data_IF_626722734906
#
_entry.id   IF_626722734906
#
_cell.length_a   1.000
_cell.length_b   1.000
_cell.length_c   1.000
_cell.angle_alpha   90.00
_cell.angle_beta   90.00
_cell.angle_gamma   90.00
#
_symmetry.space_group_name_H-M   'P 1'
#
loop_
_entity.id
_entity.type
_entity.pdbx_description
1 polymer ?
#
# COMPACT_ATOMS: atom_id res chain seq x y z
N UNK A 1 70.70 30.42 27.89
CA UNK A 1 69.18 30.97 27.37
C UNK A 1 68.88 29.39 27.38
N UNK A 2 68.17 28.87 28.02
CA UNK A 2 67.35 27.88 27.98
C UNK A 2 65.78 27.83 27.20
N UNK A 3 65.64 27.15 26.38
CA UNK A 3 64.00 27.33 25.87
C UNK A 3 63.21 25.88 25.87
N UNK A 4 62.45 26.14 26.67
CA UNK A 4 60.93 25.26 27.06
C UNK A 4 60.19 25.36 25.94
N UNK A 5 59.92 24.04 25.64
CA UNK A 5 59.27 24.02 24.84
C UNK A 5 57.63 23.10 25.49
N UNK A 6 56.79 23.89 25.12
CA UNK A 6 55.41 23.56 25.50
C UNK A 6 54.90 22.54 25.17
N UNK A 7 54.57 21.32 25.09
CA UNK A 7 53.44 20.45 24.18
C UNK A 7 52.01 20.87 24.35
N UNK A 8 51.43 21.24 23.72
CA UNK A 8 50.11 21.17 23.51
C UNK A 8 49.59 19.92 23.45
N UNK A 9 48.68 19.23 24.59
CA UNK A 9 47.95 17.96 23.99
C UNK A 9 46.63 18.41 23.50
N UNK A 10 46.68 17.76 22.36
CA UNK A 10 45.04 18.15 21.95
C UNK A 10 44.23 16.63 22.46
N UNK A 11 43.08 17.12 23.40
CA UNK A 11 42.40 16.38 23.83
C UNK A 11 41.34 16.23 22.23
N UNK A 12 41.19 15.10 21.37
CA UNK A 12 40.36 14.74 20.79
C UNK A 12 38.61 14.44 21.02
N UNK A 13 37.67 15.30 20.99
CA UNK A 13 36.38 15.29 21.52
C UNK A 13 35.72 14.00 20.34
N UNK A 14 35.72 13.06 20.81
CA UNK A 14 34.99 12.07 19.82
C UNK A 14 33.24 12.58 20.06
N UNK A 15 33.54 13.22 18.95
CA UNK A 15 31.74 13.33 19.01
C UNK A 15 31.15 11.95 18.35
N UNK A 16 30.95 11.09 19.40
CA UNK A 16 29.34 10.08 19.31
C UNK A 16 28.68 10.75 18.50
N UNK A 17 28.23 10.37 17.30
CA UNK A 17 27.47 10.25 16.71
C UNK A 17 25.79 9.83 17.93
N UNK A 18 24.74 10.50 17.68
CA UNK A 18 23.39 10.59 18.23
C UNK A 18 23.16 8.87 17.94
N UNK A 19 23.15 7.72 19.46
CA UNK A 19 22.69 6.33 18.81
C UNK A 19 21.21 6.25 18.74
N UNK A 20 20.80 5.98 17.32
CA UNK A 20 19.39 6.01 16.98
C UNK A 20 18.58 5.05 18.41
N UNK A 21 17.33 5.75 18.98
CA UNK A 21 17.08 4.28 19.67
C UNK A 21 16.97 2.91 19.23
N UNK A 22 17.31 1.71 19.87
CA UNK A 22 17.08 0.79 19.73
C UNK A 22 15.91 0.40 19.43
N UNK A 23 15.50 -0.10 17.92
CA UNK A 23 13.90 -0.51 17.81
C UNK A 23 12.93 -1.58 18.39
N UNK A 24 12.10 -1.54 19.72
CA UNK A 24 11.17 -2.08 20.39
C UNK A 24 10.60 -3.70 19.69
N UNK A 25 11.51 -4.25 19.64
CA UNK A 25 11.40 -5.32 18.01
C UNK A 25 9.75 -6.46 19.02
N UNK A 26 9.22 -5.81 20.29
CA UNK A 26 8.17 -6.33 20.78
C UNK A 26 7.10 -6.01 20.92
N UNK A 27 6.78 -4.45 19.82
CA UNK A 27 6.19 -3.15 19.54
C UNK A 27 4.84 -4.23 18.66
N UNK A 28 3.69 -4.29 19.13
CA UNK A 28 2.13 -4.73 18.62
C UNK A 28 1.65 -3.45 17.89
N UNK A 29 2.04 -3.73 16.54
CA UNK A 29 1.58 -2.74 15.65
C UNK A 29 0.38 -2.47 15.37
N UNK A 30 -0.45 -3.47 15.31
CA UNK A 30 -1.47 -3.72 15.16
C UNK A 30 -2.75 -2.52 16.06
N UNK A 31 -1.77 -2.17 17.35
CA UNK A 31 -2.46 -1.69 18.16
C UNK A 31 -2.32 0.01 18.19
N UNK A 32 -1.48 0.44 16.95
CA UNK A 32 -0.89 1.99 16.62
C UNK A 32 -1.17 2.07 15.41
N UNK A 33 -1.97 1.13 14.85
CA UNK A 33 -2.74 1.54 13.30
C UNK A 33 -3.50 2.65 13.91
N UNK A 34 -4.45 3.71 13.05
CA UNK A 34 -5.22 4.65 13.19
C UNK A 34 -6.31 4.80 12.18
N UNK A 35 -7.35 4.55 11.94
CA UNK A 35 -7.96 4.76 11.46
C UNK A 35 -8.69 5.97 10.93
N UNK A 36 -8.54 6.95 11.74
CA UNK A 36 -8.48 8.53 12.16
C UNK A 36 -7.21 9.25 10.68
N UNK A 37 -6.23 9.02 11.42
CA UNK A 37 -4.94 8.95 10.28
C UNK A 37 -5.32 8.56 8.79
N UNK A 38 -5.58 7.19 8.61
CA UNK A 38 -5.89 6.70 7.55
C UNK A 38 -7.04 7.45 6.42
N UNK A 39 -8.00 7.71 7.43
CA UNK A 39 -9.38 8.78 6.87
C UNK A 39 -8.71 10.07 6.33
N UNK A 40 -7.92 10.58 7.30
CA UNK A 40 -7.66 12.27 6.48
C UNK A 40 -6.20 11.71 5.86
N UNK A 41 -5.54 10.86 5.31
CA UNK A 41 -5.01 10.58 4.13
C UNK A 41 -6.11 11.00 2.95
N UNK A 42 -7.37 9.81 3.26
CA UNK A 42 -8.70 9.39 2.52
C UNK A 42 -8.47 10.93 1.86
N UNK A 43 -8.66 11.57 3.10
CA UNK A 43 -9.21 13.25 2.76
C UNK A 43 -8.65 14.27 1.82
N UNK A 44 -7.54 14.38 2.43
CA UNK A 44 -6.38 14.97 1.73
C UNK A 44 -6.60 14.57 0.05
N UNK A 45 -6.54 13.21 -0.21
CA UNK A 45 -6.67 12.86 -1.96
C UNK A 45 -7.88 13.47 -2.53
N UNK A 46 -8.70 12.93 -2.06
CA UNK A 46 -10.39 13.76 -2.44
C UNK A 46 -10.17 15.02 -2.30
N UNK A 47 -9.66 16.03 -1.44
CA UNK A 47 -9.28 17.33 -1.99
C UNK A 47 -8.99 17.72 -3.00
N UNK A 48 -7.63 16.95 -3.71
CA UNK A 48 -7.02 16.90 -4.90
C UNK A 48 -7.96 16.86 -6.08
N UNK A 49 -9.11 16.47 -5.73
CA UNK A 49 -10.47 16.25 -6.69
C UNK A 49 -10.04 14.83 -7.55
N UNK A 50 -11.26 14.59 -8.50
CA UNK A 50 -11.04 12.80 -9.47
C UNK A 50 -9.28 12.93 -10.02
N UNK A 51 -8.59 11.51 -9.62
CA UNK A 51 -7.36 11.29 -10.00
C UNK A 51 -6.96 10.20 -11.47
N UNK A 52 -7.58 10.28 -12.00
CA UNK A 52 -7.48 10.19 -13.43
C UNK A 52 -5.84 9.75 -13.88
N UNK A 53 -5.47 8.61 -14.42
CA UNK A 53 -3.83 9.06 -14.87
C UNK A 53 -3.56 10.13 -15.95
N UNK A 54 -2.26 10.51 -16.09
CA UNK A 54 -1.95 12.02 -16.21
C UNK A 54 -2.71 13.47 -16.40
N UNK A 55 -3.27 12.98 -15.03
CA UNK A 55 -3.78 14.45 -14.57
C UNK A 55 -2.79 15.29 -13.87
N UNK A 56 -3.33 16.42 -13.41
CA UNK A 56 -2.22 17.51 -12.50
C UNK A 56 -3.05 16.69 -10.98
N UNK A 57 -4.34 16.30 -10.97
CA UNK A 57 -4.47 15.79 -9.76
C UNK A 57 -3.40 14.76 -9.10
N UNK A 58 -4.04 13.89 -10.20
CA UNK A 58 -2.84 12.05 -9.62
C UNK A 58 -1.15 12.82 -9.31
N UNK A 59 -0.97 13.58 -10.03
CA UNK A 59 0.42 14.30 -10.09
C UNK A 59 0.57 14.55 -8.40
N UNK A 60 -0.39 15.58 -7.80
CA UNK A 60 -0.61 16.21 -6.69
C UNK A 60 -0.43 15.05 -5.71
N UNK A 61 -1.26 14.18 -6.20
CA UNK A 61 -1.26 13.19 -5.04
C UNK A 61 -0.02 12.00 -4.74
N UNK A 62 0.94 11.90 -6.51
CA UNK A 62 2.24 11.00 -6.09
C UNK A 62 2.91 11.86 -5.12
N UNK A 63 3.23 13.01 -5.11
CA UNK A 63 3.96 13.77 -4.69
C UNK A 63 3.41 13.71 -2.82
N UNK A 64 2.29 13.76 -2.79
CA UNK A 64 1.90 13.37 -1.35
C UNK A 64 1.81 12.22 -0.71
N UNK A 65 2.11 10.89 -1.58
CA UNK A 65 2.28 10.03 -1.44
C UNK A 65 4.12 9.72 -0.78
N UNK A 66 3.98 10.00 -1.81
CA UNK A 66 6.06 10.32 -1.69
C UNK A 66 6.57 10.62 -0.25
N UNK A 67 5.94 11.92 -0.33
CA UNK A 67 6.08 12.70 0.81
C UNK A 67 5.66 12.09 2.24
N UNK A 68 4.85 11.44 2.49
CA UNK A 68 4.03 10.91 3.42
C UNK A 68 5.30 9.37 4.07
N UNK A 69 5.38 8.52 2.95
CA UNK A 69 6.14 7.59 3.11
C UNK A 69 8.02 8.10 3.36
N UNK A 70 8.19 9.26 2.73
CA UNK A 70 9.27 9.53 3.19
C UNK A 70 9.43 10.01 4.76
N UNK A 71 8.93 10.68 4.97
CA UNK A 71 8.58 11.08 6.71
C UNK A 71 8.58 10.05 7.06
N UNK A 72 7.82 8.69 6.96
CA UNK A 72 7.88 7.48 7.78
C UNK A 72 9.58 6.98 7.61
N UNK A 73 10.26 7.27 6.68
CA UNK A 73 11.50 6.66 6.48
C UNK A 73 11.69 5.77 5.33
N UNK A 74 10.40 5.64 4.37
CA UNK A 74 10.34 4.81 3.25
C UNK A 74 11.44 5.65 2.43
N UNK A 75 12.53 4.78 1.36
CA UNK A 75 12.16 5.36 0.14
C UNK A 75 11.49 4.98 -1.22
N UNK A 76 10.96 5.72 -1.24
CA UNK A 76 10.21 5.88 -2.76
C UNK A 76 11.17 6.07 -4.23
N UNK A 77 10.68 4.66 -5.12
CA UNK A 77 11.09 4.96 -6.55
C UNK A 77 9.45 5.25 -7.45
N UNK A 78 9.65 5.87 -8.03
CA UNK A 78 8.76 6.07 -9.04
C UNK A 78 9.02 5.15 -10.22
N UNK A 79 8.01 4.08 -11.19
CA UNK A 79 8.02 3.53 -11.74
C UNK A 79 7.06 3.84 -13.08
N UNK A 80 7.94 4.33 -14.05
CA UNK A 80 7.19 5.55 -14.99
C UNK A 80 6.97 4.58 -16.23
N UNK A 81 6.42 4.17 -17.29
CA UNK A 81 5.90 3.68 -18.36
C UNK A 81 4.71 4.09 -19.03
N UNK A 82 4.88 3.73 -20.68
CA UNK A 82 3.59 4.31 -20.99
C UNK A 82 3.09 2.85 -21.49
N UNK A 83 1.47 3.27 -22.27
CA UNK A 83 0.86 2.22 -22.25
C UNK A 83 -0.35 2.65 -23.41
N UNK A 84 -0.78 1.41 -24.16
CA UNK A 84 -1.78 1.89 -24.90
C UNK A 84 -2.98 1.92 -24.02
N UNK A 85 -3.99 2.45 -24.48
CA UNK A 85 -5.45 2.50 -23.71
C UNK A 85 -6.36 3.05 -24.94
N UNK A 86 -7.48 2.56 -24.30
CA UNK A 86 -8.94 3.08 -25.31
C UNK A 86 -8.92 4.05 -25.95
N UNK A 87 -7.85 5.23 -25.01
CA UNK A 87 -7.91 6.69 -25.14
C UNK A 87 -6.69 7.30 -25.47
N UNK A 88 -5.79 6.10 -25.89
CA UNK A 88 -4.68 6.46 -26.95
C UNK A 88 -3.38 6.21 -25.58
N UNK A 89 -2.19 7.05 -25.95
CA UNK A 89 -1.02 6.07 -25.22
C UNK A 89 -0.88 6.91 -24.10
N UNK A 90 -0.92 6.48 -22.96
CA UNK A 90 -1.34 7.16 -21.63
C UNK A 90 -0.19 6.87 -20.73
N UNK A 91 0.86 7.89 -20.06
CA UNK A 91 1.97 7.59 -19.14
C UNK A 91 1.38 7.47 -17.63
N UNK A 92 1.83 6.38 -16.99
CA UNK A 92 1.50 5.85 -15.67
C UNK A 92 2.54 5.71 -14.84
N UNK A 93 2.47 5.74 -13.38
CA UNK A 93 3.60 5.78 -12.69
C UNK A 93 3.47 4.94 -11.82
N UNK A 94 3.64 4.13 -11.29
CA UNK A 94 3.81 2.87 -9.85
C UNK A 94 4.38 3.68 -9.08
N UNK A 95 4.23 4.00 -7.76
CA UNK A 95 5.40 4.20 -6.87
C UNK A 95 5.64 2.79 -5.44
N UNK A 96 7.05 2.75 -5.79
CA UNK A 96 7.56 1.37 -4.97
C UNK A 96 8.14 2.22 -3.84
N UNK A 97 7.47 1.72 -2.47
CA UNK A 97 8.17 2.07 -1.21
C UNK A 97 9.40 0.57 -0.84
N UNK A 98 10.40 0.73 -0.40
CA UNK A 98 10.99 0.28 0.06
C UNK A 98 11.66 0.65 1.58
N UNK A 99 12.26 -0.32 2.74
CA UNK A 99 12.51 0.04 3.89
C UNK A 99 13.88 -0.19 4.47
N UNK A 100 15.00 0.81 4.65
CA UNK A 100 16.44 0.12 5.30
C UNK A 100 17.32 0.48 3.96
N UNK A 101 17.15 0.79 2.77
CA UNK A 101 18.17 1.24 1.87
C UNK A 101 18.74 -0.01 1.24
N UNK A 102 19.44 -0.27 0.36
CA UNK A 102 20.45 -1.00 -0.78
C UNK A 102 20.28 -2.52 0.16
N UNK A 103 20.21 -3.20 1.21
CA UNK A 103 20.68 -3.76 2.15
C UNK A 103 19.26 -4.54 2.41
N UNK A 104 18.06 -3.99 1.86
CA UNK A 104 16.67 -4.52 2.31
C UNK A 104 16.30 -5.28 0.80
N UNK A 105 16.00 -6.53 1.48
CA UNK A 105 15.78 -7.41 0.70
C UNK A 105 14.07 -8.26 0.83
N UNK A 106 13.44 -6.97 0.25
CA UNK A 106 11.72 -7.53 0.72
C UNK A 106 11.48 -8.60 0.31
N UNK A 107 10.75 -9.31 0.81
CA UNK A 107 10.23 -10.70 0.60
C UNK A 107 8.34 -10.65 0.86
N UNK A 108 7.68 -9.46 0.79
CA UNK A 108 6.03 -9.46 0.72
C UNK A 108 6.47 -8.44 0.31
N UNK A 109 4.66 -8.47 -0.68
CA UNK A 109 4.29 -7.32 -1.40
C UNK A 109 2.98 -6.78 -0.38
N UNK A 110 3.27 -5.48 -0.46
CA UNK A 110 1.77 -4.74 -0.04
C UNK A 110 1.20 -3.87 -0.91
N UNK A 111 0.20 -4.11 -1.33
CA UNK A 111 -0.28 -3.10 -2.58
C UNK A 111 -1.84 -2.30 -2.66
N UNK A 112 -2.22 -1.58 -3.25
CA UNK A 112 -3.09 -0.90 -3.35
C UNK A 112 -3.30 0.07 -4.43
N UNK A 113 -4.40 0.21 -5.34
CA UNK A 113 -4.12 1.39 -6.70
C UNK A 113 -4.65 2.71 -6.13
N UNK A 114 -4.20 3.97 -6.38
CA UNK A 114 -4.45 5.23 -6.01
C UNK A 114 -5.26 5.98 -6.77
N UNK A 115 -4.92 5.71 -7.91
CA UNK A 115 -6.23 6.32 -9.57
C UNK A 115 -7.15 6.47 -8.81
N UNK A 116 -8.15 7.09 -9.76
CA UNK A 116 -9.20 6.71 -9.99
C UNK A 116 -10.00 6.71 -11.44
N UNK A 117 -11.36 6.07 -11.52
CA UNK A 117 -12.04 5.86 -12.76
C UNK A 117 -11.95 7.12 -13.36
N UNK A 118 -11.98 7.21 -14.84
CA UNK A 118 -12.28 8.45 -15.75
C UNK A 118 -13.99 8.51 -16.70
N UNK A 119 -14.65 9.45 -15.88
CA UNK A 119 -15.68 9.76 -16.15
C UNK A 119 -16.29 11.19 -17.40
N UNK A 120 -16.28 10.60 -18.26
CA UNK A 120 -16.91 12.18 -19.33
C UNK A 120 -17.78 13.10 -18.74
N UNK A 121 -18.74 12.58 -17.96
CA UNK A 121 -19.67 13.44 -17.52
C UNK A 121 -19.98 13.38 -16.40
N UNK A 122 -19.18 12.89 -15.36
CA UNK A 122 -19.06 12.81 -13.96
C UNK A 122 -18.22 12.79 -13.23
N UNK A 123 -18.47 13.58 -12.26
CA UNK A 123 -17.20 13.86 -10.82
C UNK A 123 -17.36 12.59 -10.14
N UNK A 124 -15.92 11.61 -10.55
CA UNK A 124 -16.03 10.46 -9.43
C UNK A 124 -14.32 10.66 -8.50
N UNK A 125 -14.82 10.92 -7.32
CA UNK A 125 -13.75 11.25 -6.49
C UNK A 125 -12.90 10.23 -5.71
N UNK A 126 -13.85 8.78 -6.17
CA UNK A 126 -13.25 7.67 -5.61
C UNK A 126 -12.29 8.03 -3.80
N UNK A 127 -13.68 7.95 -3.04
CA UNK A 127 -13.08 8.29 -1.95
C UNK A 127 -12.91 6.94 -1.29
N UNK A 128 -13.54 6.00 -1.54
CA UNK A 128 -13.47 4.14 -1.35
C UNK A 128 -12.55 3.80 -2.31
N UNK A 129 -12.81 4.14 -3.80
CA UNK A 129 -12.12 3.70 -4.69
C UNK A 129 -10.77 4.07 -4.60
N UNK A 130 -9.73 3.28 -4.57
CA UNK A 130 -8.72 3.65 -4.40
C UNK A 130 -7.86 4.65 -3.38
N UNK A 131 -9.20 5.46 -2.90
CA UNK A 131 -8.87 6.60 -1.89
C UNK A 131 -8.61 5.87 -0.42
N UNK A 132 -9.49 4.83 -0.27
CA UNK A 132 -9.69 3.86 1.25
C UNK A 132 -8.39 3.32 1.04
N UNK A 133 -8.38 2.09 0.43
CA UNK A 133 -7.12 1.50 0.10
C UNK A 133 -5.52 2.15 0.37
N UNK A 134 -5.36 2.94 -0.29
CA UNK A 134 -4.33 4.05 0.16
C UNK A 134 -3.79 4.76 1.03
N UNK A 135 -5.41 5.01 1.51
CA UNK A 135 -5.21 5.82 3.20
C UNK A 135 -4.33 4.65 4.29
N UNK A 136 -5.02 3.23 4.63
CA UNK A 136 -4.97 2.52 4.97
C UNK A 136 -3.22 1.94 5.10
N UNK A 137 -2.87 1.76 3.36
CA UNK A 137 -1.52 2.10 3.03
C UNK A 137 -0.72 2.35 3.50
N UNK A 138 -0.80 3.87 3.43
CA UNK A 138 0.13 5.07 4.07
C UNK A 138 0.58 5.12 5.62
N UNK A 139 -0.83 4.38 5.86
CA UNK A 139 -0.87 4.65 7.58
C UNK A 139 -0.27 3.36 8.43
N UNK A 140 -0.34 2.25 7.60
CA UNK A 140 0.32 1.00 7.79
C UNK A 140 2.10 1.09 7.35
N UNK A 141 2.45 1.73 6.57
CA UNK A 141 3.47 2.55 6.17
C UNK A 141 4.19 3.23 7.64
N UNK A 142 3.50 3.73 7.80
CA UNK A 142 3.86 4.30 9.70
C UNK A 142 4.27 3.33 10.55
N UNK A 143 2.99 2.41 10.62
CA UNK A 143 3.53 1.67 11.75
C UNK A 143 4.28 0.38 11.91
N UNK A 144 4.50 0.47 10.61
CA UNK A 144 5.37 -0.98 10.37
C UNK A 144 7.00 -0.01 10.23
N UNK A 145 6.79 1.25 10.24
CA UNK A 145 8.64 1.46 10.31
C UNK A 145 8.77 1.36 11.60
N UNK A 146 7.97 1.46 12.32
CA UNK A 146 7.93 1.11 14.06
C UNK A 146 8.72 -0.01 14.28
N UNK A 147 8.96 -1.10 13.46
CA UNK A 147 9.24 -2.56 13.55
C UNK A 147 9.93 -2.60 12.30
N UNK A 148 11.20 -1.66 12.46
CA UNK A 148 12.46 -1.52 11.45
C UNK A 148 12.75 -3.28 10.76
N UNK A 149 12.41 -4.34 11.64
CA UNK A 149 12.76 -5.63 11.33
C UNK A 149 11.57 -6.39 10.15
N UNK A 150 10.73 -5.64 10.63
CA UNK A 150 9.72 -6.18 9.75
C UNK A 150 9.34 -5.28 8.37
N UNK A 151 9.72 -3.80 8.72
CA UNK A 151 9.81 -2.98 7.84
C UNK A 151 10.49 -3.15 6.27
N UNK A 152 11.67 -4.01 6.66
CA UNK A 152 12.86 -4.16 5.75
C UNK A 152 12.18 -5.42 4.93
N UNK A 153 11.38 -6.26 5.35
CA UNK A 153 10.52 -7.25 4.59
C UNK A 153 9.69 -6.97 3.43
N UNK A 154 8.98 -5.99 4.13
CA UNK A 154 7.88 -5.26 3.15
C UNK A 154 8.30 -4.57 1.79
N UNK A 155 7.63 -4.42 0.54
CA UNK A 155 7.71 -3.86 -0.51
C UNK A 155 6.41 -3.02 -0.90
N UNK A 156 6.48 -1.80 -0.27
CA UNK A 156 4.64 -1.09 -0.98
C UNK A 156 4.29 -0.56 -2.46
N UNK A 157 3.30 -0.70 -2.66
CA UNK A 157 3.40 -0.23 -4.52
C UNK A 157 2.13 0.01 -4.35
N UNK A 158 1.69 1.19 -4.89
CA UNK A 158 1.01 1.92 -5.09
C UNK A 158 0.79 1.94 -6.68
N UNK A 159 -0.21 1.06 -7.33
CA UNK A 159 -0.12 0.95 -8.60
C UNK A 159 -1.13 2.17 -9.01
N UNK A 160 -0.86 2.74 -10.19
CA UNK A 160 -1.45 3.29 -11.06
C UNK A 160 -2.11 3.15 -12.32
N UNK A 161 -3.40 3.98 -12.62
CA UNK A 161 -3.88 3.06 -13.80
C UNK A 161 -4.51 1.54 -13.42
N UNK A 162 -5.34 1.00 -12.40
CA UNK A 162 -5.81 -0.03 -11.96
C UNK A 162 -7.05 0.07 -12.67
N UNK A 163 -7.95 1.54 -12.98
CA UNK A 163 -9.05 1.52 -13.44
C UNK A 163 -9.38 1.39 -15.10
N UNK A 164 -10.10 0.53 -15.48
CA UNK A 164 -10.68 0.18 -16.96
C UNK A 164 -11.04 1.55 -17.50
N UNK A 165 -10.75 2.22 -18.78
CA UNK A 165 -11.29 3.20 -19.10
C UNK A 165 -12.75 2.88 -19.79
N UNK A 166 -12.92 1.84 -20.38
CA UNK A 166 -14.30 1.29 -20.45
C UNK A 166 -14.28 -0.06 -20.37
N UNK A 167 -14.12 -1.39 -19.65
CA UNK A 167 -14.27 -2.46 -19.30
C UNK A 167 -12.96 -2.88 -19.01
N UNK A 168 -12.74 -3.72 -17.77
CA UNK A 168 -11.94 -4.84 -17.39
C UNK A 168 -11.28 -5.88 -18.40
N UNK A 169 -10.60 -6.07 -18.98
CA UNK A 169 -10.10 -6.97 -20.17
C UNK A 169 -8.74 -6.98 -20.08
N UNK A 170 -7.75 -8.24 -20.77
CA UNK A 170 -6.74 -8.14 -21.09
C UNK A 170 -5.73 -7.30 -21.16
N UNK A 171 -6.28 -5.71 -22.03
CA UNK A 171 -5.77 -4.79 -22.05
C UNK A 171 -6.46 -3.45 -21.93
N UNK A 172 -7.46 -3.28 -21.14
CA UNK A 172 -7.86 -2.24 -20.07
C UNK A 172 -7.87 -2.42 -18.75
N UNK A 173 -7.73 -1.85 -18.12
CA UNK A 173 -7.41 -2.02 -16.95
C UNK A 173 -6.25 -2.28 -16.08
N UNK A 174 -5.93 -2.22 -14.94
CA UNK A 174 -4.51 -3.23 -14.52
C UNK A 174 -3.13 -2.57 -15.22
N UNK A 175 -3.24 -1.75 -15.67
CA UNK A 175 -1.97 -1.40 -16.46
C UNK A 175 -0.45 -1.20 -15.60
N UNK A 176 -0.68 -0.34 -14.26
CA UNK A 176 0.37 -0.29 -13.06
C UNK A 176 0.81 -1.73 -12.59
N UNK A 177 -0.32 -2.84 -11.88
CA UNK A 177 -0.04 -4.02 -11.62
C UNK A 177 0.77 -5.09 -12.85
N UNK A 178 0.09 -4.76 -14.34
CA UNK A 178 0.41 -6.14 -14.97
C UNK A 178 2.36 -5.42 -15.15
N UNK A 179 2.34 -3.98 -15.55
CA UNK A 179 3.71 -3.66 -15.81
C UNK A 179 4.58 -4.02 -14.90
N UNK A 180 4.39 -3.82 -13.73
CA UNK A 180 4.98 -4.16 -12.76
C UNK A 180 5.32 -5.75 -12.34
N UNK A 181 4.21 -6.11 -12.55
CA UNK A 181 4.48 -7.78 -12.52
C UNK A 181 5.10 -8.72 -13.70
N UNK A 182 5.35 -7.88 -14.85
CA UNK A 182 5.83 -8.47 -16.06
C UNK A 182 7.35 -7.86 -15.81
N UNK A 183 7.64 -6.59 -15.52
CA UNK A 183 9.19 -6.38 -14.97
C UNK A 183 9.61 -7.15 -13.67
N UNK A 184 8.84 -7.73 -12.84
CA UNK A 184 9.39 -8.49 -12.06
C UNK A 184 9.90 -10.29 -12.34
N UNK A 185 8.93 -10.36 -13.37
CA UNK A 185 9.11 -11.56 -14.32
C UNK A 185 10.08 -11.41 -15.67
N UNK A 186 10.38 -10.46 -16.15
CA UNK A 186 11.46 -10.14 -17.04
C UNK A 186 13.05 -9.76 -16.22
N UNK A 187 13.14 -9.77 -14.38
CA UNK A 187 13.98 -9.63 -14.13
C UNK A 187 14.71 -10.83 -13.10
N UNK A 188 13.38 -11.85 -13.31
CA UNK A 188 13.38 -13.24 -12.66
C UNK A 188 13.76 -12.65 -10.71
N UNK A 189 12.71 -11.25 -10.83
CA UNK A 189 12.49 -11.23 -9.18
C UNK A 189 11.41 -12.03 -8.49
N UNK A 190 10.76 -12.76 -9.45
CA UNK A 190 9.36 -13.01 -8.96
C UNK A 190 9.02 -13.91 -7.57
N UNK A 191 10.30 -15.09 -7.32
CA UNK A 191 10.75 -15.79 -6.67
C UNK A 191 11.15 -15.19 -5.04
N UNK A 192 11.41 -13.97 -5.57
CA UNK A 192 12.14 -12.81 -4.27
C UNK A 192 10.63 -12.89 -2.98
N UNK A 193 9.67 -12.34 -4.00
CA UNK A 193 8.39 -12.38 -3.17
C UNK A 193 7.37 -13.67 -2.73
N UNK A 194 7.32 -13.97 -1.47
CA UNK A 194 6.67 -14.87 -1.21
C UNK A 194 4.90 -15.41 -1.34
N UNK A 195 4.53 -13.75 -1.52
CA UNK A 195 3.31 -13.36 -1.23
C UNK A 195 3.17 -11.72 -1.23
N UNK A 196 1.88 -11.52 -1.68
CA UNK A 196 1.51 -10.25 -1.48
C UNK A 196 -0.38 -10.13 -0.73
N UNK A 197 -0.31 -8.92 0.08
CA UNK A 197 -1.43 -7.92 -0.05
C UNK A 197 -2.02 -6.94 -0.35
N UNK A 198 -3.01 -7.13 -0.90
CA UNK A 198 -3.65 -5.92 -2.04
C UNK A 198 -5.20 -5.38 -0.85
N UNK A 199 -5.08 -4.02 -1.45
CA UNK A 199 -6.49 -3.32 -0.79
C UNK A 199 -7.17 -2.95 -1.82
N UNK A 200 -8.70 -2.98 -1.35
CA UNK A 200 -9.44 -2.28 -2.61
C UNK A 200 -10.70 -1.82 -1.62
N UNK A 201 -10.96 -0.74 -1.75
CA UNK A 201 -12.51 -0.40 -1.51
C UNK A 201 -12.97 -0.89 0.07
N UNK A 202 -11.81 -0.04 1.23
CA UNK A 202 -11.87 -0.59 2.48
C UNK A 202 -12.94 0.11 3.55
N UNK A 203 -12.87 0.83 3.13
CA UNK A 203 -13.34 2.29 3.87
C UNK A 203 -15.02 2.49 4.30
N UNK A 204 -15.76 1.31 3.74
CA UNK A 204 -17.49 1.92 3.90
C UNK A 204 -18.01 1.25 5.54
N UNK A 205 -18.89 2.31 5.45
CA UNK A 205 -18.85 2.11 6.88
C UNK A 205 -20.13 0.93 7.15
N UNK A 206 -20.44 0.27 6.27
CA UNK A 206 -21.26 -0.97 6.18
C UNK A 206 -20.21 -2.45 5.94
N UNK A 207 -18.74 -2.37 6.56
CA UNK A 207 -17.59 -2.91 6.24
C UNK A 207 -18.18 -4.63 5.93
N UNK A 208 -17.46 -5.08 4.88
CA UNK A 208 -17.87 -6.69 4.11
C UNK A 208 -16.60 -6.69 4.02
N UNK A 209 -15.65 -6.80 4.14
CA UNK A 209 -14.31 -7.54 4.11
C UNK A 209 -14.14 -8.88 2.97
N UNK A 210 -14.24 -9.00 1.39
CA UNK A 210 -14.86 -10.10 1.29
C UNK A 210 -13.24 -10.30 -0.34
N UNK A 211 -12.78 -12.21 0.29
CA UNK A 211 -11.89 -12.47 0.04
C UNK A 211 -12.17 -13.59 -1.59
N UNK A 212 -11.65 -12.53 -2.68
CA UNK A 212 -11.91 -13.45 -4.17
C UNK A 212 -11.70 -15.21 -3.88
N UNK A 213 -12.43 -16.22 -4.61
CA UNK A 213 -12.22 -17.19 -4.84
C UNK A 213 -10.95 -17.92 -5.05
N UNK A 214 -10.21 -17.49 -5.48
CA UNK A 214 -8.99 -17.41 -6.59
C UNK A 214 -7.69 -17.67 -5.09
N UNK A 215 -8.16 -16.46 -4.11
CA UNK A 215 -7.35 -16.52 -3.30
C UNK A 215 -6.76 -17.40 -2.28
N UNK A 216 -4.68 -17.54 -2.04
CA UNK A 216 -4.38 -18.31 -2.02
C UNK A 216 -4.69 -18.71 -0.58
N UNK A 217 -5.35 -20.45 -0.15
CA UNK A 217 -5.95 -20.82 1.00
C UNK A 217 -5.40 -20.43 1.99
N UNK A 218 -3.95 -20.43 2.14
CA UNK A 218 -3.46 -20.42 3.40
C UNK A 218 -3.26 -18.55 3.82
N UNK A 219 -2.97 -18.31 2.91
CA UNK A 219 -2.95 -16.62 3.49
C UNK A 219 -4.50 -16.34 3.84
N UNK A 220 -5.30 -16.75 3.07
CA UNK A 220 -6.94 -16.52 3.51
C UNK A 220 -7.11 -17.32 5.01
N UNK A 221 -6.81 -18.69 5.50
CA UNK A 221 -6.58 -18.70 6.70
C UNK A 221 -6.21 -17.86 7.89
N UNK A 222 -4.75 -17.32 7.21
CA UNK A 222 -3.93 -16.47 8.38
C UNK A 222 -4.87 -15.27 8.31
N UNK A 223 -5.30 -14.66 7.20
CA UNK A 223 -6.33 -13.36 7.61
C UNK A 223 -7.27 -13.30 8.28
N UNK A 224 -8.44 -14.93 8.09
CA UNK A 224 -9.09 -15.33 9.01
C UNK A 224 -9.28 -14.94 10.41
N UNK A 225 -7.80 -16.45 10.51
CA UNK A 225 -6.85 -15.83 12.30
C UNK A 225 -6.93 -15.10 12.72
N UNK A 226 -6.36 -13.77 12.20
CA UNK A 226 -5.77 -12.61 12.75
C UNK A 226 -6.97 -11.44 13.05
N UNK A 227 -7.77 -11.91 11.87
CA UNK A 227 -9.39 -11.18 12.33
C UNK A 227 -10.21 -11.38 13.49
N UNK A 228 -9.91 -13.18 13.62
CA UNK A 228 -10.68 -13.93 14.86
C UNK A 228 -9.63 -13.30 16.38
N UNK A 229 -8.36 -13.31 16.01
CA UNK A 229 -7.66 -13.01 17.07
C UNK A 229 -7.44 -11.73 17.64
N UNK A 230 -8.43 -10.36 16.78
CA UNK A 230 -8.55 -8.98 17.20
C UNK A 230 -10.08 -9.16 17.57
N UNK A 231 -11.10 -10.27 17.56
CA UNK A 231 -12.42 -10.57 17.48
C UNK A 231 -13.01 -9.28 16.34
N UNK A 232 -12.69 -9.66 15.19
CA UNK A 232 -13.08 -8.65 14.22
C UNK A 232 -13.52 -9.77 12.33
N UNK A 233 -13.67 -10.76 13.49
CA UNK A 233 -13.58 -11.43 12.50
C UNK A 233 -15.38 -11.42 11.17
N UNK A 234 -15.88 -11.05 12.42
CA UNK A 234 -17.23 -10.71 11.61
C UNK A 234 -17.70 -10.21 10.10
N UNK A 235 -16.15 -9.26 10.21
CA UNK A 235 -16.32 -8.32 8.94
C UNK A 235 -15.83 -8.89 7.77
N UNK A 236 -15.17 -9.75 7.84
CA UNK A 236 -14.79 -10.68 6.40
C UNK A 236 -15.19 -12.31 6.40
N UNK A 237 -15.27 -12.16 5.02
CA UNK A 237 -16.29 -13.50 4.52
C UNK A 237 -15.57 -13.54 3.44
N UNK A 238 -15.48 -14.82 2.43
CA UNK A 238 -15.40 -15.18 0.89
C UNK A 238 -16.73 -14.50 0.33
N UNK A 239 -16.12 -13.66 -1.08
CA UNK A 239 -16.96 -13.63 -2.51
C UNK A 239 -17.35 -14.43 -2.92
N UNK A 240 -17.93 -15.09 -3.59
CA UNK A 240 -18.95 -15.87 -4.71
C UNK A 240 -18.75 -15.72 -6.02
N UNK A 241 -17.86 -14.79 -6.09
CA UNK A 241 -17.77 -14.57 -7.76
C UNK A 241 -15.80 -13.96 -8.25
N UNK A 242 -15.27 -14.30 -9.34
CA UNK A 242 -14.63 -14.33 -9.71
C UNK A 242 -14.15 -13.04 -9.48
N UNK A 243 -12.95 -12.00 -9.08
CA UNK A 243 -12.85 -11.23 -9.18
C UNK A 243 -11.26 -10.42 -10.10
N UNK A 244 -11.60 -9.51 -10.91
CA UNK A 244 -10.29 -8.89 -11.62
C UNK A 244 -9.60 -7.53 -10.82
N UNK A 245 -8.40 -7.91 -10.37
CA UNK A 245 -7.47 -6.98 -9.29
C UNK A 245 -6.04 -6.96 -9.95
N UNK A 246 -5.85 -5.69 -9.38
CA UNK A 246 -4.33 -6.30 -9.24
C UNK A 246 -3.51 -7.02 -8.62
N UNK A 247 -4.45 -7.80 -7.41
CA UNK A 247 -3.94 -8.88 -7.55
C UNK A 247 -3.48 -10.54 -8.73
N UNK A 248 -4.60 -10.53 -9.43
CA UNK A 248 -4.78 -11.03 -10.45
C UNK A 248 -3.03 -11.35 -11.03
N UNK A 249 -2.23 -10.05 -11.93
CA UNK A 249 -1.52 -10.42 -12.64
C UNK A 249 0.05 -10.86 -11.84
N UNK A 250 -0.09 -10.33 -10.50
CA UNK A 250 0.73 -11.28 -9.47
C UNK A 250 0.76 -12.29 -9.37
N UNK A 251 -0.46 -12.71 -9.28
CA UNK A 251 -1.26 -14.13 -9.35
C UNK A 251 -0.22 -15.04 -10.61
N UNK A 252 -0.63 -14.48 -11.54
CA UNK A 252 0.06 -14.99 -12.58
C UNK A 252 1.44 -14.84 -12.91
N UNK A 253 2.12 -14.46 -12.30
CA UNK A 253 3.64 -14.59 -12.50
C UNK A 253 4.04 -15.25 -11.40
N UNK A 254 3.12 -16.11 -10.48
CA UNK A 254 3.49 -16.63 -9.65
C UNK A 254 4.05 -15.97 -8.18
N UNK A 255 3.29 -14.72 -7.83
CA UNK A 255 3.27 -14.27 -6.50
C UNK A 255 1.68 -14.32 -5.86
N UNK A 256 1.78 -15.30 -4.80
CA UNK A 256 0.50 -15.54 -4.39
C UNK A 256 0.13 -13.91 -3.34
N UNK A 257 -0.89 -13.66 -3.97
CA UNK A 257 -1.07 -12.45 -3.70
C UNK A 257 -2.92 -12.43 -2.79
N UNK A 258 -3.26 -12.28 -1.94
CA UNK A 258 -4.43 -12.13 -1.21
C UNK A 258 -5.07 -10.81 -1.97
N UNK A 259 -6.27 -11.05 -2.47
CA UNK A 259 -7.01 -9.10 -1.96
C UNK A 259 -8.29 -8.94 -0.71
N UNK A 260 -7.85 -7.84 -0.31
CA UNK A 260 -8.83 -7.62 0.76
C UNK A 260 -9.68 -6.56 0.40
N UNK A 261 -11.18 -6.82 -0.09
CA UNK A 261 -12.15 -6.68 -1.40
C UNK A 261 -13.03 -6.19 -0.53
N UNK A 262 -14.20 -4.64 -0.53
CA UNK A 262 -15.81 -4.67 0.21
C UNK A 262 -16.08 -4.58 -1.33
N UNK A 263 -16.60 -5.66 -1.64
CA UNK A 263 -16.98 -5.39 -3.10
C UNK A 263 -18.43 -5.48 -3.08
N UNK A 264 -19.39 -5.32 -2.30
CA UNK A 264 -21.10 -4.39 -1.76
C UNK A 264 -21.02 -3.58 -1.92
N UNK A 265 -20.12 -2.48 -2.04
CA UNK A 265 -19.61 -1.32 -1.38
C UNK A 265 -20.60 -0.55 -2.94
N UNK A 266 -22.31 0.00 -2.24
CA UNK A 266 -23.44 0.34 -3.63
C UNK A 266 -23.06 1.83 -4.14
N UNK A 267 -22.21 2.63 -3.81
CA UNK A 267 -21.32 4.08 -4.31
C UNK A 267 -20.43 3.42 -5.41
N UNK A 268 -20.31 2.24 -5.45
CA UNK A 268 -19.14 1.85 -6.44
C UNK A 268 -19.01 2.41 -7.92
N UNK A 269 -18.26 3.34 -8.56
CA UNK A 269 -18.45 3.91 -9.95
C UNK A 269 -19.45 4.76 -10.02
N UNK A 270 -19.82 5.37 -8.77
CA UNK A 270 -20.64 6.88 -8.96
C UNK A 270 -20.01 7.98 -8.47
N UNK A 271 -20.60 9.02 -8.62
CA UNK A 271 -20.33 10.43 -8.01
C UNK A 271 -20.45 10.14 -6.48
N UNK A 272 -20.99 9.20 -5.93
CA UNK A 272 -21.36 9.23 -4.57
C UNK A 272 -20.78 8.57 -3.98
N UNK A 273 -19.46 8.10 -4.56
CA UNK A 273 -18.39 7.59 -3.62
C UNK A 273 -17.25 8.97 -2.93
N UNK A 274 -18.08 8.84 -1.86
CA UNK A 274 -17.48 10.20 -1.62
C UNK A 274 -16.84 10.20 -0.06
N UNK A 275 -16.32 10.92 0.44
CA UNK A 275 -15.91 10.64 1.98
C UNK A 275 -17.02 10.45 3.45
N UNK A 276 -17.84 10.82 3.12
CA UNK A 276 -18.93 10.29 4.35
C UNK A 276 -19.68 9.17 3.61
N UNK A 277 -19.41 8.08 3.12
CA UNK A 277 -19.46 6.99 2.92
C UNK A 277 -18.57 6.14 3.99
N UNK A 278 -17.51 6.76 4.10
CA UNK A 278 -16.35 5.53 5.03
C UNK A 278 -16.62 6.29 6.26
N UNK A 279 -16.08 5.08 6.99
CA UNK A 279 -15.89 5.41 8.35
C UNK A 279 -14.28 4.92 9.09
N UNK A 280 -14.02 6.02 10.04
CA UNK A 280 -12.68 5.58 10.74
C UNK A 280 -12.79 4.10 11.27
N UNK A 281 -13.82 3.51 12.05
CA UNK A 281 -13.82 2.22 12.23
C UNK A 281 -13.82 0.83 11.16
N UNK A 282 -14.32 1.31 10.15
CA UNK A 282 -13.90 0.60 8.99
C UNK A 282 -12.54 0.48 8.63
N UNK A 283 -11.66 1.68 8.24
CA UNK A 283 -10.29 1.49 8.07
C UNK A 283 -9.62 1.39 8.92
N UNK A 284 -9.74 1.51 10.33
CA UNK A 284 -9.39 0.70 11.62
C UNK A 284 -9.44 -0.77 11.61
N UNK A 285 -10.16 -1.30 11.09
CA UNK A 285 -10.62 -2.85 11.45
C UNK A 285 -9.89 -3.42 10.51
N UNK A 286 -9.56 -2.78 9.24
CA UNK A 286 -8.75 -3.24 7.93
C UNK A 286 -7.22 -3.04 8.63
N UNK A 287 -6.74 -2.19 8.53
CA UNK A 287 -5.70 -1.84 8.84
C UNK A 287 -5.19 -2.51 10.39
N UNK A 288 -5.83 -2.78 11.43
CA UNK A 288 -5.52 -3.64 12.80
C UNK A 288 -5.68 -4.65 11.92
N UNK A 289 -6.01 -5.74 11.41
CA UNK A 289 -6.03 -6.74 10.92
C UNK A 289 -4.73 -7.08 9.86
N UNK A 290 -4.50 -6.33 8.69
CA UNK A 290 -3.63 -6.49 8.19
C UNK A 290 -2.15 -6.14 8.86
N UNK A 291 -2.60 -5.29 10.11
CA UNK A 291 -1.06 -4.94 10.79
C UNK A 291 -0.70 -6.11 11.57
N UNK A 292 -1.82 -7.42 12.09
CA UNK A 292 -1.48 -8.44 12.66
C UNK A 292 -1.15 -9.51 11.91
N UNK A 293 -1.37 -9.86 10.74
CA UNK A 293 -1.20 -10.58 9.75
C UNK A 293 0.44 -10.06 9.47
N UNK A 294 0.64 -9.12 8.99
CA UNK A 294 2.20 -8.73 8.44
C UNK A 294 2.89 -9.28 9.85
N UNK A 295 2.21 -8.82 10.90
CA UNK A 295 3.52 -8.69 12.21
C UNK A 295 3.77 -10.25 12.72
N UNK A 296 2.70 -10.84 12.77
CA UNK A 296 2.70 -12.00 13.33
C UNK A 296 2.25 -13.16 12.37
N UNK A 297 2.46 -13.55 11.20
CA UNK A 297 2.09 -14.69 10.09
C UNK A 297 3.13 -14.25 9.28
N UNK A 298 2.99 -13.10 8.31
CA UNK A 298 3.54 -13.14 6.95
C UNK A 298 5.12 -12.80 7.24
N UNK A 299 5.47 -11.71 7.97
CA UNK A 299 6.42 -11.20 7.99
C UNK A 299 7.37 -11.60 9.05
N UNK A 300 6.53 -12.18 9.80
CA UNK A 300 7.64 -13.60 10.74
C UNK A 300 8.56 -14.59 10.17
N UNK A 301 8.27 -15.13 9.36
CA UNK A 301 8.13 -16.34 8.52
C UNK A 301 9.83 -15.80 7.64
#
# INVERSE_FOLDING_TARGET
MLIVAAWISLLGACDRAPTQPQADLTKKIWKEFSGENALRHVQVMVDFGPRPPATPAIEKTRDYLTKQLELSGWKVTRQTFTDSTPRGKIEFVNLIATYGGKDSAPSFLVCSHYDTKTFDTARFVGANDGGSSTGVLLELARVLAQRPDLARKAELVFFDGEEAYEAFTETDGLYGSRYFAKQLAAEDKTKQFRGGLLFDMVGDRSLTITLPPDSPAEMARDIFASAEALNLRKHFTYFDRDIMDDHTPLNDVGIPTIDLIDFDFAPWHTPEDTIDKLSVESLQTVGAVASYYLSEMALKK
#
